data_IF_618784903454
#
_entry.id   IF_618784903454
#
_cell.length_a   1.000
_cell.length_b   1.000
_cell.length_c   1.000
_cell.angle_alpha   90.00
_cell.angle_beta   90.00
_cell.angle_gamma   90.00
#
_symmetry.space_group_name_H-M   'P 1'
#
loop_
_entity.id
_entity.type
_entity.pdbx_description
1 polymer ?
#
# COMPACT_ATOMS: atom_id res chain seq x y z
N UNK A 1 13.28 -68.57 -3.24
CA UNK A 1 12.21 -67.93 -4.19
C UNK A 1 13.01 -66.52 -3.45
N UNK A 2 13.51 -65.49 -4.52
CA UNK A 2 14.04 -63.92 -3.66
C UNK A 2 13.38 -63.27 -4.24
N UNK A 3 12.19 -62.32 -3.76
CA UNK A 3 11.58 -61.22 -4.29
C UNK A 3 12.63 -60.00 -3.89
N UNK A 4 12.66 -59.12 -4.42
CA UNK A 4 13.78 -58.26 -4.23
C UNK A 4 13.39 -56.58 -3.82
N UNK A 5 14.49 -56.07 -2.92
CA UNK A 5 13.82 -55.20 -2.02
C UNK A 5 13.61 -53.92 -3.15
N UNK A 6 12.81 -53.01 -3.05
CA UNK A 6 12.41 -51.83 -3.96
C UNK A 6 13.32 -50.85 -3.48
N UNK A 7 14.30 -50.49 -3.88
CA UNK A 7 15.21 -49.38 -3.96
C UNK A 7 14.50 -48.26 -5.36
N UNK A 8 13.37 -47.64 -4.53
CA UNK A 8 12.96 -46.41 -5.69
C UNK A 8 13.02 -45.24 -4.86
N UNK A 9 14.34 -44.72 -5.25
CA UNK A 9 14.63 -43.39 -5.88
C UNK A 9 14.20 -42.01 -4.45
N UNK A 10 15.04 -41.44 -3.93
CA UNK A 10 14.96 -40.00 -3.52
C UNK A 10 14.47 -39.02 -4.38
N UNK A 11 12.91 -38.69 -4.70
CA UNK A 11 12.64 -37.34 -5.46
C UNK A 11 13.17 -36.91 -4.89
N UNK A 12 14.59 -36.12 -5.62
CA UNK A 12 15.24 -34.75 -5.84
C UNK A 12 13.99 -33.93 -5.29
N UNK A 13 14.15 -33.87 -3.73
CA UNK A 13 12.83 -32.93 -3.01
C UNK A 13 14.05 -31.20 -3.43
N UNK A 14 13.23 -30.81 -4.05
CA UNK A 14 12.70 -29.35 -4.79
C UNK A 14 11.93 -28.98 -3.60
N UNK A 15 12.70 -27.72 -2.98
CA UNK A 15 12.07 -27.05 -1.99
C UNK A 15 10.67 -26.71 -2.35
N UNK A 16 9.96 -27.18 -1.33
CA UNK A 16 7.95 -26.65 -2.16
C UNK A 16 8.24 -25.15 -2.42
N UNK A 17 7.97 -24.98 -3.87
CA UNK A 17 7.45 -23.55 -3.86
C UNK A 17 6.93 -22.51 -3.45
N UNK A 18 7.39 -21.43 -3.05
CA UNK A 18 6.25 -20.30 -1.88
C UNK A 18 6.13 -19.11 -2.86
N UNK A 19 5.07 -18.82 -2.61
CA UNK A 19 5.06 -17.35 -3.12
C UNK A 19 4.60 -16.38 -1.80
N UNK A 20 4.99 -15.05 -2.00
CA UNK A 20 5.12 -14.07 -1.14
C UNK A 20 4.06 -12.89 -1.45
N UNK A 21 2.81 -12.58 -1.28
CA UNK A 21 2.27 -11.44 -1.83
C UNK A 21 2.48 -10.59 -1.01
N UNK A 22 2.80 -9.47 -1.01
CA UNK A 22 2.91 -7.96 -0.62
C UNK A 22 2.25 -6.96 -1.45
N UNK A 23 1.31 -6.49 -0.39
CA UNK A 23 1.13 -5.16 -0.74
C UNK A 23 1.44 -3.48 -0.92
N UNK A 24 1.62 -3.15 -1.67
CA UNK A 24 3.10 -2.29 -1.88
C UNK A 24 2.36 -0.55 -1.37
N UNK A 25 0.92 -0.86 -0.27
CA UNK A 25 0.68 0.06 0.41
C UNK A 25 1.52 -0.13 1.81
N UNK A 26 2.00 -1.08 2.29
CA UNK A 26 2.88 -1.23 2.93
C UNK A 26 4.11 -0.35 3.07
N UNK A 27 4.34 0.37 4.20
CA UNK A 27 6.02 0.85 4.72
C UNK A 27 6.92 -0.10 3.73
N UNK A 28 8.27 0.25 4.01
CA UNK A 28 9.26 -0.56 3.92
C UNK A 28 9.11 -1.65 2.82
N UNK A 29 8.63 -1.91 1.67
CA UNK A 29 8.02 -2.76 0.95
C UNK A 29 9.87 -3.26 0.61
N UNK A 30 10.63 -2.99 0.29
CA UNK A 30 11.92 -3.44 0.36
C UNK A 30 12.52 -4.27 1.05
N UNK A 31 12.34 -3.71 2.68
CA UNK A 31 12.61 -4.53 3.34
C UNK A 31 11.94 -5.55 3.52
N UNK A 32 10.57 -5.60 3.51
CA UNK A 32 9.79 -6.85 3.59
C UNK A 32 9.91 -7.98 2.59
N UNK A 33 10.56 -7.60 1.04
CA UNK A 33 10.48 -8.00 0.02
C UNK A 33 11.98 -9.27 0.96
N UNK A 34 12.79 -8.57 1.57
CA UNK A 34 14.05 -9.38 1.93
C UNK A 34 13.54 -10.55 3.18
N UNK A 35 12.51 -10.75 4.05
CA UNK A 35 11.62 -12.00 4.62
C UNK A 35 11.44 -12.71 3.91
N UNK A 36 11.43 -12.85 2.71
CA UNK A 36 10.68 -13.78 1.38
C UNK A 36 11.89 -15.26 1.80
N UNK A 37 11.51 -15.99 1.61
CA UNK A 37 12.37 -17.75 2.00
C UNK A 37 13.32 -17.90 0.61
N UNK A 38 14.35 -18.45 1.12
CA UNK A 38 15.50 -18.57 -0.19
C UNK A 38 14.36 -19.09 -1.46
N UNK A 39 14.32 -19.16 -3.02
CA UNK A 39 13.59 -19.46 -3.54
C UNK A 39 12.37 -19.06 -3.81
N UNK A 40 11.82 -18.60 -3.08
CA UNK A 40 10.17 -18.21 -2.93
C UNK A 40 10.09 -16.88 -3.96
N UNK A 41 9.32 -16.94 -4.79
CA UNK A 41 8.32 -16.04 -5.78
C UNK A 41 8.00 -14.31 -4.83
N UNK A 42 8.27 -13.33 -4.54
CA UNK A 42 8.16 -12.22 -4.44
C UNK A 42 7.06 -11.07 -5.35
N UNK A 43 5.59 -11.60 -5.13
CA UNK A 43 4.70 -10.77 -6.13
C UNK A 43 4.15 -9.64 -5.37
N UNK A 44 4.44 -8.31 -5.84
CA UNK A 44 3.85 -7.28 -5.72
C UNK A 44 2.64 -6.70 -5.99
N UNK A 45 1.46 -6.71 -4.94
CA UNK A 45 0.20 -6.20 -5.22
C UNK A 45 -0.14 -4.76 -5.31
N UNK A 46 -0.94 -4.43 -6.32
CA UNK A 46 -1.34 -2.99 -6.02
C UNK A 46 -2.91 -2.72 -5.03
N UNK A 47 -2.23 -2.22 -4.00
CA UNK A 47 -3.31 -1.74 -2.71
C UNK A 47 -4.83 -1.12 -3.44
N UNK A 48 -4.47 -0.59 -4.31
CA UNK A 48 -5.41 0.38 -5.13
C UNK A 48 -6.46 -0.75 -5.87
N UNK A 49 -5.98 -1.89 -6.11
CA UNK A 49 -7.02 -3.19 -6.79
C UNK A 49 -7.25 -3.73 -5.81
N UNK A 50 -8.41 -4.85 -6.20
CA UNK A 50 -9.10 -6.16 -6.08
C UNK A 50 -7.88 -6.84 -5.27
N UNK A 51 -7.42 -7.36 -4.49
CA UNK A 51 -6.31 -8.17 -4.11
C UNK A 51 -6.41 -9.28 -4.40
N UNK A 52 -7.68 -10.20 -4.13
CA UNK A 52 -8.06 -11.48 -4.69
C UNK A 52 -7.72 -11.84 -5.76
N UNK A 53 -8.61 -10.76 -6.68
CA UNK A 53 -8.28 -10.37 -8.49
C UNK A 53 -7.03 -11.09 -9.02
N UNK A 54 -5.66 -9.65 -8.17
CA UNK A 54 -4.55 -9.84 -8.63
C UNK A 54 -4.13 -11.81 -8.28
N UNK A 55 -4.48 -11.27 -6.84
CA UNK A 55 -3.64 -13.24 -6.97
C UNK A 55 -4.14 -14.14 -7.69
N UNK A 56 -5.27 -14.41 -7.69
CA UNK A 56 -5.92 -15.45 -8.91
C UNK A 56 -5.59 -15.13 -10.17
N UNK A 57 -5.30 -13.90 -10.83
CA UNK A 57 -4.89 -13.52 -12.05
C UNK A 57 -3.45 -14.41 -12.37
N UNK A 58 -2.58 -13.67 -10.80
CA UNK A 58 -1.05 -14.37 -10.72
C UNK A 58 -0.94 -15.63 -11.01
N UNK A 59 -1.95 -16.64 -9.66
CA UNK A 59 -1.98 -18.09 -9.71
C UNK A 59 -2.55 -18.66 -10.95
N UNK A 60 -3.07 -17.77 -11.93
CA UNK A 60 -3.78 -19.16 -13.00
C UNK A 60 -2.71 -19.55 -13.47
N UNK A 61 -3.44 -20.88 -14.39
CA UNK A 61 -2.84 -22.08 -14.52
C UNK A 61 -1.33 -22.54 -13.88
N UNK A 62 -0.81 -22.61 -12.21
CA UNK A 62 0.01 -23.01 -11.85
C UNK A 62 -0.81 -24.14 -10.83
N UNK A 63 -0.22 -24.71 -10.50
CA UNK A 63 0.01 -25.60 -9.72
C UNK A 63 0.69 -25.92 -8.38
N UNK A 64 0.83 -26.31 -7.16
CA UNK A 64 1.91 -27.27 -6.29
C UNK A 64 2.34 -26.52 -5.58
N UNK A 65 1.85 -25.39 -5.33
CA UNK A 65 2.48 -24.29 -4.80
C UNK A 65 2.29 -24.58 -3.09
N UNK A 66 3.72 -24.77 -2.68
CA UNK A 66 3.25 -25.77 -0.88
C UNK A 66 3.49 -24.04 0.21
N UNK A 67 3.15 -23.18 0.18
CA UNK A 67 2.93 -22.02 0.51
C UNK A 67 2.53 -20.69 -0.23
N UNK A 68 1.60 -20.07 0.72
CA UNK A 68 1.28 -18.93 0.32
C UNK A 68 1.60 -17.91 1.19
N UNK A 69 2.56 -16.88 1.27
CA UNK A 69 2.50 -15.85 2.13
C UNK A 69 1.64 -14.25 1.72
N UNK A 70 0.88 -13.63 2.60
CA UNK A 70 0.37 -13.05 2.20
C UNK A 70 0.67 -11.57 3.35
N UNK A 71 1.25 -10.30 2.96
CA UNK A 71 1.53 -9.52 3.74
C UNK A 71 0.91 -8.22 3.64
N UNK A 72 0.09 -8.26 4.64
CA UNK A 72 -1.09 -6.98 4.74
C UNK A 72 -1.41 -6.30 5.66
N UNK A 73 -2.20 -5.07 5.40
CA UNK A 73 -2.93 -4.43 6.71
C UNK A 73 -3.83 -5.28 7.09
N UNK A 74 -4.10 -5.47 8.36
CA UNK A 74 -4.98 -6.32 9.14
C UNK A 74 -5.61 -5.46 10.69
N UNK A 75 -6.76 -5.60 10.85
CA UNK A 75 -7.28 -5.22 11.92
C UNK A 75 -8.35 -6.36 12.70
N UNK A 76 -9.12 -6.31 13.69
CA UNK A 76 -9.14 -7.45 14.45
C UNK A 76 -10.33 -8.72 13.91
N UNK A 77 -10.04 -9.42 13.56
CA UNK A 77 -11.06 -10.67 12.58
C UNK A 77 -10.83 -9.82 11.42
N UNK A 78 -10.37 -9.24 10.42
CA UNK A 78 -10.16 -8.67 8.94
C UNK A 78 -9.10 -8.60 8.58
N UNK A 79 -9.17 -8.45 7.32
CA UNK A 79 -7.84 -8.29 6.72
C UNK A 79 -8.15 -7.62 4.78
N UNK A 80 -7.51 -6.44 5.19
CA UNK A 80 -7.65 -5.35 3.83
C UNK A 80 -6.38 -5.61 2.50
N UNK A 81 -6.90 -6.22 1.88
CA UNK A 81 -6.46 -6.87 0.78
C UNK A 81 -6.76 -5.80 -0.64
N UNK A 82 -6.06 -4.58 -0.71
CA UNK A 82 -6.06 -3.62 -1.52
C UNK A 82 -7.37 -3.41 -1.46
N UNK A 83 -8.41 -2.94 -2.44
CA UNK A 83 -10.24 -2.39 -2.42
C UNK A 83 -10.70 -3.71 -1.45
N UNK A 84 -10.00 -4.37 -0.92
CA UNK A 84 -10.89 -5.61 -0.72
C UNK A 84 -11.00 -6.10 0.80
N UNK A 85 -12.06 -6.00 1.61
CA UNK A 85 -11.75 -6.38 2.83
C UNK A 85 -12.47 -7.82 3.40
N UNK A 86 -11.69 -8.46 3.90
CA UNK A 86 -12.01 -10.19 4.18
C UNK A 86 -12.65 -10.22 5.54
N UNK A 87 -13.50 -10.73 6.18
CA UNK A 87 -13.75 -10.89 7.19
C UNK A 87 -14.88 -12.09 7.12
N UNK A 88 -14.89 -13.01 8.62
CA UNK A 88 -16.09 -14.28 7.92
C UNK A 88 -17.10 -13.84 7.42
N UNK A 89 -17.85 -12.83 7.31
CA UNK A 89 -19.09 -12.00 6.66
C UNK A 89 -18.83 -11.93 5.18
N UNK A 90 -18.09 -11.50 4.98
CA UNK A 90 -17.89 -11.16 3.54
C UNK A 90 -17.18 -12.08 2.53
N UNK A 91 -16.03 -13.00 3.56
CA UNK A 91 -15.18 -14.16 2.38
C UNK A 91 -15.99 -14.80 1.80
N UNK A 92 -17.36 -15.22 2.21
CA UNK A 92 -18.15 -16.16 1.17
C UNK A 92 -18.77 -15.23 -0.09
N UNK A 93 -18.59 -13.98 -0.22
CA UNK A 93 -19.28 -13.19 -1.47
C UNK A 93 -18.09 -13.63 -2.59
N UNK A 94 -16.57 -13.79 -1.88
CA UNK A 94 -15.42 -13.94 -3.05
C UNK A 94 -14.99 -15.44 -3.10
N UNK A 95 -15.99 -16.44 -2.94
CA UNK A 95 -15.77 -17.77 -2.87
C UNK A 95 -14.82 -18.14 -4.19
N UNK A 96 -15.56 -17.99 -5.29
CA UNK A 96 -14.66 -18.32 -6.35
C UNK A 96 -13.33 -17.92 -6.67
N UNK A 97 -12.93 -16.56 -6.01
CA UNK A 97 -11.51 -16.19 -6.45
C UNK A 97 -10.90 -16.80 -5.36
N UNK A 98 -11.27 -16.77 -4.45
CA UNK A 98 -10.73 -17.64 -3.11
C UNK A 98 -10.30 -19.48 -3.33
N UNK A 99 -11.37 -20.07 -4.11
CA UNK A 99 -11.05 -21.26 -4.51
C UNK A 99 -10.14 -21.66 -5.86
N UNK A 100 -10.59 -20.59 -6.67
CA UNK A 100 -8.89 -20.42 -7.67
C UNK A 100 -7.61 -20.32 -6.74
N UNK A 101 -7.54 -19.60 -6.14
CA UNK A 101 -6.36 -19.10 -5.45
C UNK A 101 -5.78 -20.42 -4.93
N UNK A 102 -6.73 -21.11 -4.05
CA UNK A 102 -6.96 -22.42 -3.33
C UNK A 102 -6.19 -23.50 -4.83
N UNK A 103 -6.83 -23.71 -5.51
CA UNK A 103 -6.79 -24.61 -6.73
C UNK A 103 -5.11 -24.80 -7.24
N UNK A 104 -4.69 -23.63 -7.01
CA UNK A 104 -3.05 -23.43 -6.92
C UNK A 104 -2.10 -24.12 -6.66
N UNK A 105 -2.47 -24.12 -4.81
CA UNK A 105 -1.90 -25.36 -3.98
C UNK A 105 -1.60 -26.38 -3.89
N UNK A 106 -0.62 -27.33 -3.47
CA UNK A 106 -0.01 -28.69 -3.06
C UNK A 106 -1.69 -29.36 -2.51
N UNK A 107 -1.50 -30.47 -2.26
CA UNK A 107 -2.75 -31.16 -1.27
C UNK A 107 -2.25 -30.76 -0.07
N UNK A 108 -1.09 -30.45 0.59
CA UNK A 108 -0.76 -30.00 2.14
C UNK A 108 -0.18 -28.66 2.34
N UNK A 109 -0.51 -27.50 0.72
CA UNK A 109 0.09 -26.34 1.22
C UNK A 109 -0.71 -25.47 2.16
N UNK A 110 -0.32 -24.51 2.63
CA UNK A 110 -0.42 -23.84 3.70
C UNK A 110 -0.43 -22.46 3.01
N UNK A 111 -1.66 -21.45 4.09
CA UNK A 111 -2.02 -19.89 3.09
C UNK A 111 -1.50 -19.07 4.87
N UNK A 112 -0.52 -18.29 5.00
CA UNK A 112 0.31 -17.64 5.73
C UNK A 112 -0.25 -16.10 5.64
N UNK A 113 -1.19 -16.02 6.84
CA UNK A 113 -2.05 -14.79 6.80
C UNK A 113 -0.75 -13.70 7.67
N UNK A 114 0.18 -12.35 7.05
CA UNK A 114 0.72 -11.66 8.19
C UNK A 114 -0.13 -10.03 7.96
N UNK A 115 -1.11 -9.75 8.76
CA UNK A 115 -2.50 -8.85 9.02
C UNK A 115 -2.37 -8.94 10.17
N UNK A 116 -1.52 -7.37 11.07
CA UNK A 116 -2.33 -7.03 12.92
C UNK A 116 -3.34 -7.76 13.32
N UNK A 117 -3.31 -8.55 13.91
CA UNK A 117 -4.72 -8.73 14.87
C UNK A 117 -5.67 -9.39 13.76
N UNK A 118 -5.60 -9.92 12.49
CA UNK A 118 -6.35 -10.52 11.83
C UNK A 118 -7.10 -11.88 12.52
N UNK A 119 -5.97 -12.44 12.99
CA UNK A 119 -6.12 -13.92 13.76
C UNK A 119 -6.98 -13.69 15.20
N UNK A 120 -7.05 -12.47 15.57
CA UNK A 120 -7.28 -12.12 17.03
C UNK A 120 -9.11 -12.43 17.45
N UNK A 121 -9.53 -12.52 18.77
CA UNK A 121 -10.40 -12.97 19.23
C UNK A 121 -11.61 -13.96 18.64
N UNK A 122 -12.58 -14.13 18.79
CA UNK A 122 -13.52 -14.92 17.94
C UNK A 122 -13.97 -14.92 16.53
N UNK A 123 -14.03 -13.58 16.16
CA UNK A 123 -14.22 -12.84 15.13
C UNK A 123 -12.99 -13.60 13.89
N UNK A 124 -11.63 -13.49 14.31
CA UNK A 124 -10.57 -14.13 13.62
C UNK A 124 -10.27 -15.63 13.58
N UNK A 125 -10.67 -16.39 14.64
CA UNK A 125 -10.81 -17.61 14.23
C UNK A 125 -12.14 -18.30 13.55
N UNK A 126 -13.44 -17.58 13.65
CA UNK A 126 -14.57 -17.34 12.22
C UNK A 126 -14.07 -17.11 10.73
N UNK A 127 -13.06 -15.93 10.71
CA UNK A 127 -12.27 -15.82 9.46
C UNK A 127 -11.85 -16.70 9.18
N UNK A 128 -10.60 -17.78 9.93
CA UNK A 128 -9.71 -18.05 9.73
C UNK A 128 -10.39 -19.89 9.26
N UNK A 129 -11.42 -20.24 9.86
CA UNK A 129 -12.30 -21.46 9.41
C UNK A 129 -12.63 -20.92 7.82
N UNK A 130 -13.42 -20.45 7.92
CA UNK A 130 -14.31 -19.59 6.52
C UNK A 130 -13.07 -19.51 5.43
N UNK A 131 -12.11 -18.96 5.99
CA UNK A 131 -11.05 -18.76 4.73
C UNK A 131 -10.67 -20.11 4.30
N UNK A 132 -9.94 -21.05 5.39
CA UNK A 132 -9.68 -22.50 5.50
C UNK A 132 -10.44 -23.40 4.48
N UNK A 133 -12.16 -23.29 5.03
CA UNK A 133 -13.13 -23.95 3.94
C UNK A 133 -12.85 -23.25 2.29
N UNK A 134 -12.72 -21.62 2.03
CA UNK A 134 -12.99 -21.51 0.57
C UNK A 134 -11.32 -21.73 -0.26
N UNK A 135 -10.37 -21.56 0.53
CA UNK A 135 -9.08 -22.17 -0.18
C UNK A 135 -8.85 -23.36 -0.13
N UNK A 136 -9.60 -24.19 0.91
CA UNK A 136 -9.13 -25.57 0.58
C UNK A 136 -8.17 -25.94 1.63
N UNK A 137 -7.48 -25.40 2.40
CA UNK A 137 -6.28 -25.55 2.58
C UNK A 137 -5.98 -25.07 4.30
N UNK A 138 -4.66 -25.19 5.13
CA UNK A 138 -4.31 -25.00 6.19
C UNK A 138 -4.41 -23.53 6.04
N UNK A 139 -4.68 -22.53 7.26
CA UNK A 139 -4.75 -21.18 7.37
C UNK A 139 -3.91 -20.70 8.54
N UNK A 140 -2.92 -19.65 8.52
CA UNK A 140 -2.53 -19.24 9.85
C UNK A 140 -2.63 -17.49 9.86
N UNK A 141 -2.64 -17.05 10.89
CA UNK A 141 -2.58 -15.48 10.66
C UNK A 141 -2.32 -14.57 12.34
N UNK A 142 -2.11 -13.80 11.75
CA UNK A 142 -1.65 -12.95 13.30
C UNK A 142 -2.79 -12.87 14.48
N UNK A 143 -2.21 -12.60 15.23
CA UNK A 143 -3.14 -12.14 17.02
C UNK A 143 -2.94 -10.91 17.50
N UNK A 144 -1.50 -10.73 16.90
CA UNK A 144 -1.09 -9.29 17.13
C UNK A 144 -0.49 -8.07 16.29
N UNK A 145 0.13 -6.98 16.58
CA UNK A 145 0.59 -6.21 15.52
C UNK A 145 1.89 -7.23 14.83
N UNK A 146 1.87 -7.15 13.68
CA UNK A 146 3.02 -7.72 12.74
C UNK A 146 4.14 -7.00 12.72
N UNK A 147 5.27 -7.05 12.87
CA UNK A 147 6.26 -6.39 12.06
C UNK A 147 7.41 -6.10 13.49
N UNK A 148 8.27 -5.02 13.65
CA UNK A 148 8.58 -4.66 14.09
C UNK A 148 8.81 -4.33 15.64
N UNK A 149 9.77 -5.02 16.39
CA UNK A 149 9.68 -5.63 18.29
C UNK A 149 9.53 -4.42 18.78
N UNK A 150 10.34 -3.30 18.34
CA UNK A 150 10.50 -1.95 19.11
C UNK A 150 9.52 -1.48 19.17
N UNK A 151 8.35 -1.79 18.41
CA UNK A 151 6.91 -0.71 18.17
C UNK A 151 5.78 -2.28 18.81
N UNK A 152 6.51 -2.87 19.73
CA UNK A 152 5.55 -4.00 19.93
C UNK A 152 5.05 -5.26 18.84
N UNK A 153 5.63 -5.52 17.78
CA UNK A 153 4.87 -6.36 16.95
C UNK A 153 5.78 -7.45 17.14
N UNK A 154 5.93 -8.63 16.38
CA UNK A 154 5.89 -9.64 16.23
C UNK A 154 5.84 -10.27 14.82
N UNK A 155 6.38 -11.45 14.44
CA UNK A 155 6.23 -12.09 13.16
C UNK A 155 5.48 -13.89 13.26
N UNK A 156 4.93 -13.85 14.09
CA UNK A 156 4.03 -15.06 14.99
C UNK A 156 2.67 -15.13 14.73
N UNK A 157 2.33 -15.98 13.84
CA UNK A 157 0.97 -16.22 13.29
C UNK A 157 0.00 -17.18 14.55
N UNK A 158 -0.01 -16.48 15.66
CA UNK A 158 -0.76 -17.03 16.99
C UNK A 158 -1.84 -17.84 17.21
N UNK A 159 -2.48 -17.82 15.66
CA UNK A 159 -3.81 -18.92 15.08
C UNK A 159 -3.36 -19.25 14.09
N UNK A 160 -3.71 -20.64 14.23
CA UNK A 160 -4.06 -21.38 13.05
C UNK A 160 -5.89 -22.71 12.75
N UNK A 161 -6.08 -22.75 11.39
CA UNK A 161 -6.92 -23.41 11.27
C UNK A 161 -6.37 -24.53 10.38
N UNK A 162 -6.64 -25.93 10.70
CA UNK A 162 -5.96 -27.19 10.27
C UNK A 162 -4.51 -27.42 10.75
N UNK A 163 -3.97 -27.88 10.01
CA UNK A 163 -2.46 -28.57 10.51
C UNK A 163 -1.49 -27.30 9.45
N UNK A 164 -0.80 -26.61 9.86
CA UNK A 164 0.13 -25.96 9.24
C UNK A 164 1.84 -26.26 9.51
N UNK A 165 2.58 -26.50 8.34
CA UNK A 165 3.78 -27.14 8.53
C UNK A 165 4.97 -25.95 8.35
N UNK A 166 4.18 -25.04 7.20
CA UNK A 166 5.70 -24.11 6.59
C UNK A 166 5.92 -23.34 7.72
N UNK A 167 7.12 -22.88 7.72
CA UNK A 167 7.72 -21.92 9.11
C UNK A 167 6.77 -20.22 8.68
N UNK A 168 6.80 -19.73 9.80
CA UNK A 168 6.67 -18.30 9.58
C UNK A 168 7.86 -17.48 8.96
N UNK A 169 7.11 -15.98 7.90
CA UNK A 169 8.43 -15.58 8.05
C UNK A 169 8.94 -14.89 9.18
N UNK A 170 10.93 -15.17 8.79
CA UNK A 170 11.65 -14.38 10.16
C UNK A 170 11.48 -12.91 9.44
N UNK A 171 11.17 -11.96 10.33
CA UNK A 171 10.89 -10.52 10.21
C UNK A 171 12.06 -10.02 9.61
N UNK A 172 11.91 -9.04 8.34
CA UNK A 172 13.86 -8.22 8.48
C UNK A 172 14.11 -7.82 9.40
N UNK A 173 15.44 -7.53 10.18
CA UNK A 173 16.14 -6.63 11.27
C UNK A 173 15.72 -5.52 10.94
N UNK A 174 16.07 -5.01 9.10
CA UNK A 174 15.72 -3.36 8.62
C UNK A 174 14.10 -3.31 8.71
N UNK A 175 13.44 -3.71 8.85
CA UNK A 175 12.17 -3.47 9.27
C UNK A 175 12.04 -2.45 10.21
N UNK A 176 11.57 -1.49 10.41
CA UNK A 176 11.46 -0.31 11.62
C UNK A 176 10.00 0.13 11.66
N UNK A 177 9.04 -0.64 10.91
CA UNK A 177 7.74 -0.66 11.05
C UNK A 177 6.49 -2.03 11.71
N UNK A 178 5.47 -1.44 11.64
CA UNK A 178 4.81 -2.52 12.18
C UNK A 178 3.61 -2.72 10.79
N UNK A 179 2.88 -3.91 10.48
CA UNK A 179 1.81 -3.83 9.07
C UNK A 179 0.60 -3.40 9.55
N UNK A 180 0.42 -1.99 10.82
CA UNK A 180 -0.52 -1.15 10.63
C UNK A 180 -0.84 0.12 10.32
N UNK A 181 -2.25 0.45 9.77
CA UNK A 181 -1.67 2.16 9.93
C UNK A 181 -2.49 2.63 10.56
N UNK A 182 -1.92 3.93 10.77
CA UNK A 182 -2.57 4.72 12.60
C UNK A 182 -3.64 4.42 12.17
N UNK A 183 -4.08 4.73 13.98
CA UNK A 183 -5.42 4.48 14.07
C UNK A 183 -6.53 5.73 14.15
N UNK A 184 -7.55 5.82 13.87
CA UNK A 184 -8.28 7.07 13.66
C UNK A 184 -8.27 7.79 14.98
N UNK A 185 -7.81 9.07 14.67
CA UNK A 185 -7.96 10.04 15.98
C UNK A 185 -9.00 10.64 16.03
N UNK A 186 -9.64 10.65 17.14
CA UNK A 186 -10.87 11.48 17.54
C UNK A 186 -10.97 12.19 18.94
N UNK A 187 -10.30 11.79 19.35
CA UNK A 187 -9.57 12.08 21.11
C UNK A 187 -10.58 11.88 21.92
N UNK A 188 -11.67 11.16 21.57
CA UNK A 188 -12.71 10.53 22.47
C UNK A 188 -12.22 9.81 23.53
N UNK A 189 -11.38 8.96 23.51
CA UNK A 189 -10.54 7.59 24.12
C UNK A 189 -10.20 8.52 25.33
N UNK A 190 -9.31 10.22 24.48
CA UNK A 190 -8.71 10.57 25.80
C UNK A 190 -9.03 11.22 26.82
N UNK A 191 -8.66 11.46 27.78
CA UNK A 191 -9.25 12.49 29.25
C UNK A 191 -8.26 13.82 28.84
N UNK A 192 -8.87 14.71 29.51
CA UNK A 192 -8.21 16.03 29.47
C UNK A 192 -6.49 16.07 29.64
N UNK A 193 -6.19 16.38 28.67
CA UNK A 193 -4.18 16.44 28.99
C UNK A 193 -3.61 17.45 27.93
N UNK A 194 -2.67 18.04 29.05
CA UNK A 194 -1.89 19.15 27.86
C UNK A 194 -0.46 18.96 27.89
N UNK A 195 -0.01 19.46 26.53
CA UNK A 195 1.09 19.30 26.24
C UNK A 195 2.10 20.77 26.01
N UNK A 196 3.01 20.64 26.41
CA UNK A 196 3.69 21.53 26.53
C UNK A 196 5.74 21.70 25.52
N UNK A 197 5.22 21.22 25.10
CA UNK A 197 6.82 20.89 24.03
C UNK A 197 5.89 21.07 22.21
N UNK A 198 7.26 21.37 22.01
CA UNK A 198 7.02 21.89 20.34
C UNK A 198 6.76 20.16 19.64
N UNK A 199 6.95 18.73 20.07
CA UNK A 199 6.34 17.79 19.53
C UNK A 199 6.25 16.66 20.46
N UNK A 200 5.20 16.01 20.21
CA UNK A 200 4.47 15.02 21.19
C UNK A 200 3.58 14.08 20.31
N UNK A 201 3.77 13.02 20.98
CA UNK A 201 2.90 11.73 20.37
C UNK A 201 1.71 11.81 20.76
N UNK A 202 0.93 11.04 20.45
CA UNK A 202 -0.42 10.81 21.06
C UNK A 202 -0.73 9.50 19.88
N UNK A 203 -1.41 8.50 21.07
CA UNK A 203 -2.20 7.34 19.94
C UNK A 203 -1.35 6.63 18.93
N UNK A 204 -0.31 7.21 18.85
CA UNK A 204 0.75 6.72 17.46
C UNK A 204 0.91 7.80 16.61
N UNK A 205 -0.31 9.03 16.35
CA UNK A 205 0.06 10.66 15.95
C UNK A 205 1.89 11.35 16.70
N UNK A 206 2.34 11.38 15.64
CA UNK A 206 3.47 12.40 15.81
C UNK A 206 2.76 14.18 15.56
N UNK A 207 3.00 15.10 16.41
CA UNK A 207 2.50 16.15 16.17
C UNK A 207 3.72 17.00 16.53
N UNK A 208 4.11 18.26 15.22
CA UNK A 208 5.49 18.64 15.42
C UNK A 208 5.02 20.19 15.11
N UNK A 209 5.08 21.41 16.08
CA UNK A 209 4.88 22.55 16.19
C UNK A 209 5.63 23.52 15.69
N UNK A 210 6.14 24.38 14.66
CA UNK A 210 6.85 24.93 14.81
C UNK A 210 5.95 26.61 14.56
N UNK A 211 6.84 27.64 15.42
CA UNK A 211 6.87 29.05 15.79
C UNK A 211 7.83 29.60 16.59
N UNK A 212 7.41 30.83 16.94
CA UNK A 212 8.36 31.55 18.09
C UNK A 212 7.79 31.33 19.85
N UNK A 213 6.93 30.84 20.08
CA UNK A 213 6.73 30.86 21.28
C UNK A 213 6.63 29.74 22.06
N UNK A 214 6.49 29.46 23.45
CA UNK A 214 6.32 28.40 23.82
C UNK A 214 4.46 28.10 24.06
N UNK A 215 4.50 26.79 23.41
CA UNK A 215 2.73 26.47 23.56
C UNK A 215 2.24 25.42 24.37
N UNK A 216 1.08 26.06 25.14
CA UNK A 216 0.33 24.40 25.61
C UNK A 216 -0.90 24.01 25.21
N UNK A 217 -0.77 22.73 24.53
CA UNK A 217 -1.80 22.13 23.59
C UNK A 217 -2.65 21.39 24.75
N UNK A 218 -3.53 21.07 24.05
CA UNK A 218 -4.95 20.30 25.41
C UNK A 218 -5.69 19.62 23.83
N UNK A 219 -6.17 18.04 24.77
CA UNK A 219 -7.42 17.50 24.29
C UNK A 219 -8.48 18.33 25.19
N UNK A 220 -9.60 18.35 24.60
CA UNK A 220 -10.65 18.70 24.96
C UNK A 220 -11.15 19.07 24.91
N UNK A 221 -12.84 18.89 25.34
CA UNK A 221 -14.49 19.07 24.35
C UNK A 221 -14.98 20.15 24.82
N UNK A 222 -14.04 21.33 25.29
CA UNK A 222 -14.63 22.96 25.71
C UNK A 222 -14.96 23.17 24.72
N UNK A 223 -16.73 23.37 24.96
CA UNK A 223 -16.97 24.26 23.01
C UNK A 223 -16.88 25.04 22.86
N UNK A 224 -16.44 26.04 24.14
CA UNK A 224 -15.86 27.73 24.03
C UNK A 224 -14.68 27.42 23.28
N UNK A 225 -13.66 26.66 23.34
CA UNK A 225 -12.49 26.91 22.68
C UNK A 225 -12.26 26.07 21.10
N UNK A 226 -13.44 25.18 20.31
CA UNK A 226 -13.83 24.73 19.35
C UNK A 226 -15.01 24.81 19.08
N UNK A 227 -15.43 24.78 17.85
CA UNK A 227 -17.37 24.76 17.14
C UNK A 227 -16.97 22.91 17.09
N UNK A 228 -15.83 22.07 17.04
CA UNK A 228 -15.59 20.81 17.24
C UNK A 228 -16.21 20.10 18.13
N UNK A 229 -15.91 20.10 19.71
CA UNK A 229 -16.16 19.68 20.84
C UNK A 229 -18.24 20.10 21.22
N UNK A 230 -19.06 19.45 20.19
CA UNK A 230 -20.22 19.74 20.62
C UNK A 230 -20.89 19.02 21.71
N UNK A 231 -19.96 18.21 22.41
CA UNK A 231 -20.43 17.30 23.29
C UNK A 231 -20.23 17.19 24.54
N UNK A 232 -20.13 15.88 25.88
CA UNK A 232 -19.25 16.00 26.50
C UNK A 232 -18.36 14.78 26.79
N UNK A 233 -18.93 14.04 25.74
CA UNK A 233 -18.24 12.93 25.09
C UNK A 233 -16.96 13.31 23.91
N UNK A 234 -17.48 14.25 23.68
CA UNK A 234 -16.98 14.77 21.95
C UNK A 234 -15.55 15.58 22.37
N UNK A 235 -14.16 14.82 21.97
CA UNK A 235 -13.23 15.79 22.67
C UNK A 235 -12.10 16.09 21.14
N UNK A 236 -11.73 16.86 21.16
CA UNK A 236 -10.69 17.72 19.83
C UNK A 236 -9.11 18.02 20.57
N UNK A 237 -8.25 18.03 19.77
CA UNK A 237 -7.42 18.20 20.07
C UNK A 237 -6.88 19.97 19.46
N UNK A 238 -6.96 20.93 20.39
CA UNK A 238 -6.55 22.17 20.77
C UNK A 238 -5.15 22.75 20.95
N UNK A 239 -3.85 23.59 19.64
CA UNK A 239 -3.22 24.17 19.53
C UNK A 239 -3.21 25.68 20.45
N UNK A 240 -1.93 25.68 21.07
CA UNK A 240 -1.81 27.06 21.50
C UNK A 240 -2.94 27.67 22.67
N UNK A 241 -3.90 26.74 23.05
CA UNK A 241 -4.91 27.06 24.16
C UNK A 241 -4.64 28.68 25.05
N UNK A 242 -3.23 29.13 25.23
CA UNK A 242 -3.05 30.25 26.18
C UNK A 242 -3.40 31.51 24.61
N UNK A 243 -3.46 31.03 23.72
CA UNK A 243 -3.69 32.01 22.41
C UNK A 243 -2.18 33.07 22.62
N UNK A 244 -1.32 32.14 23.22
CA UNK A 244 0.52 33.09 22.47
C UNK A 244 0.47 33.54 21.49
N UNK A 245 0.20 33.41 20.28
CA UNK A 245 0.25 33.44 18.59
C UNK A 245 1.63 33.08 18.13
N UNK A 246 1.56 33.30 16.58
CA UNK A 246 3.38 33.21 16.47
C UNK A 246 3.26 30.97 16.09
N UNK A 247 2.20 30.41 16.15
CA UNK A 247 2.60 28.89 15.48
C UNK A 247 2.34 29.55 13.30
N UNK A 248 2.99 29.36 13.06
CA UNK A 248 3.31 28.98 11.61
C UNK A 248 2.90 27.88 10.97
N UNK A 249 2.80 26.59 11.43
CA UNK A 249 2.46 25.57 11.27
C UNK A 249 2.84 24.33 12.50
N UNK A 250 1.57 23.32 12.01
CA UNK A 250 1.53 22.12 12.64
C UNK A 250 1.47 20.87 11.77
N UNK A 251 2.96 20.07 11.81
CA UNK A 251 2.87 18.96 11.02
C UNK A 251 2.51 17.79 11.93
N UNK A 252 1.26 16.74 11.74
CA UNK A 252 1.10 15.95 11.46
C UNK A 252 1.58 14.47 11.18
N UNK A 253 1.78 13.55 11.77
CA UNK A 253 2.43 12.53 11.18
C UNK A 253 2.17 11.32 11.82
N UNK A 254 2.46 10.05 11.06
CA UNK A 254 2.42 9.00 11.48
C UNK A 254 4.13 8.97 12.80
N UNK A 255 4.01 8.40 14.06
CA UNK A 255 5.10 8.30 14.98
C UNK A 255 5.81 7.54 14.10
N UNK A 256 6.02 6.29 13.97
CA UNK A 256 6.06 4.97 13.16
C UNK A 256 7.08 5.17 11.85
N UNK A 257 6.25 6.09 10.88
CA UNK A 257 6.64 6.79 9.62
C UNK A 257 6.12 5.90 8.66
N UNK A 258 5.15 4.85 8.97
CA UNK A 258 3.92 4.00 8.02
C UNK A 258 3.91 5.55 7.32
N UNK A 259 3.45 5.03 6.36
CA UNK A 259 2.42 5.22 5.59
C UNK A 259 1.15 4.96 5.49
N UNK A 260 -0.16 6.49 4.96
CA UNK A 260 -1.59 6.07 5.11
C UNK A 260 -2.44 7.26 4.51
N UNK A 261 -3.74 6.55 3.57
CA UNK A 261 -3.49 7.44 3.48
C UNK A 261 -5.09 8.25 4.45
N UNK A 262 -5.03 9.75 3.90
CA UNK A 262 -6.16 10.57 5.18
C UNK A 262 -7.30 10.46 4.15
N UNK A 263 -8.68 9.55 4.59
CA UNK A 263 -9.60 9.53 4.21
C UNK A 263 -10.44 11.16 4.23
N UNK A 264 -10.78 11.84 5.59
CA UNK A 264 -11.13 13.05 6.29
C UNK A 264 -10.18 13.73 7.61
N UNK A 265 -10.78 14.36 7.48
CA UNK A 265 -10.61 15.60 8.74
C UNK A 265 -11.57 16.68 9.15
N UNK A 266 -11.98 16.85 10.30
CA UNK A 266 -12.37 18.08 10.93
C UNK A 266 -11.32 19.21 11.87
N UNK A 267 -11.60 20.20 11.19
CA UNK A 267 -10.56 21.43 11.90
C UNK A 267 -11.49 22.30 12.43
N UNK A 268 -11.06 23.44 13.58
CA UNK A 268 -11.57 24.59 13.62
C UNK A 268 -10.44 25.62 13.76
N UNK A 269 -10.04 26.66 12.96
CA UNK A 269 -9.39 27.44 12.85
C UNK A 269 -8.94 28.92 12.95
N UNK A 270 -8.18 29.89 13.24
CA UNK A 270 -7.45 31.00 12.62
C UNK A 270 -6.57 31.37 12.34
N UNK A 271 -6.40 32.27 11.63
CA UNK A 271 -4.62 32.67 11.27
C UNK A 271 -4.58 33.94 10.35
N UNK A 272 -4.01 35.17 10.54
CA UNK A 272 -3.77 36.32 9.78
C UNK A 272 -4.39 36.55 8.52
N UNK A 273 -4.03 35.23 7.86
CA UNK A 273 -3.64 34.69 6.35
C UNK A 273 -4.98 33.95 6.02
N UNK A 274 -4.29 33.03 4.98
CA UNK A 274 -5.01 31.73 4.80
C UNK A 274 -4.55 30.29 5.12
N UNK A 275 -5.10 29.83 5.58
CA UNK A 275 -4.96 28.44 6.34
C UNK A 275 -4.77 27.24 5.10
N UNK A 276 -4.00 26.93 5.26
CA UNK A 276 -2.91 25.13 3.96
C UNK A 276 -2.86 24.14 5.07
N UNK A 277 -3.61 23.08 3.97
CA UNK A 277 -4.11 21.37 4.72
C UNK A 277 -2.49 21.05 3.58
N UNK A 278 -1.10 20.73 4.13
CA UNK A 278 -0.53 20.42 2.83
C UNK A 278 -0.07 19.08 3.11
N UNK A 279 -0.11 17.60 2.74
CA UNK A 279 0.59 16.31 2.78
C UNK A 279 1.73 16.49 2.24
N UNK A 280 2.88 15.71 3.47
CA UNK A 280 4.31 15.86 2.46
C UNK A 280 4.64 15.79 1.09
N UNK A 281 3.90 15.14 0.07
CA UNK A 281 4.03 15.11 -1.68
C UNK A 281 2.67 15.49 -1.94
N UNK A 282 2.81 16.60 -2.45
CA UNK A 282 1.74 17.19 -3.73
C UNK A 282 1.10 18.88 -3.11
N UNK A 283 -0.13 18.98 -3.63
CA UNK A 283 -0.74 20.22 -3.53
C UNK A 283 -1.65 20.63 -2.23
N UNK A 284 -1.52 21.80 -1.97
CA UNK A 284 -2.42 22.31 -0.59
C UNK A 284 -3.30 22.52 -0.74
N UNK A 285 -4.40 22.42 0.28
CA UNK A 285 -6.40 22.68 0.52
C UNK A 285 -5.78 24.15 0.89
N UNK A 286 -6.78 25.05 0.62
CA UNK A 286 -6.60 27.06 1.03
C UNK A 286 -7.74 27.16 1.36
N UNK A 287 -7.94 27.17 2.73
CA UNK A 287 -9.06 27.52 3.61
C UNK A 287 -8.66 29.45 3.72
N UNK A 288 -9.78 29.98 3.36
CA UNK A 288 -9.54 31.52 3.70
C UNK A 288 -9.92 31.73 5.11
N UNK A 289 -9.16 32.44 6.03
CA UNK A 289 -9.36 33.06 7.58
C UNK A 289 -9.22 34.55 7.42
N UNK A 290 -8.13 35.19 7.49
CA UNK A 290 -8.18 36.30 7.45
C UNK A 290 -8.14 37.50 8.34
N UNK A 291 -7.68 36.61 9.15
CA UNK A 291 -8.49 36.98 10.56
C UNK A 291 -9.72 36.37 11.38
N UNK A 292 -10.73 35.73 10.49
CA UNK A 292 -11.56 35.47 11.19
C UNK A 292 -11.51 33.95 11.21
N UNK A 293 -12.47 33.69 12.31
CA UNK A 293 -12.27 32.11 12.82
C UNK A 293 -13.51 31.22 12.33
N UNK A 294 -12.68 30.14 11.54
CA UNK A 294 -12.79 29.06 10.95
C UNK A 294 -13.65 28.22 12.27
N UNK A 295 -15.07 28.00 12.76
CA UNK A 295 -15.70 27.48 13.37
C UNK A 295 -15.14 25.77 13.54
N UNK A 296 -15.84 25.36 12.07
CA UNK A 296 -15.65 24.18 11.78
C UNK A 296 -15.31 23.75 10.40
N UNK A 297 -14.38 22.83 9.92
CA UNK A 297 -14.42 22.89 8.66
C UNK A 297 -14.30 21.00 8.55
N UNK A 298 -15.01 20.43 7.56
CA UNK A 298 -14.74 18.98 7.65
C UNK A 298 -14.35 18.53 6.45
N UNK A 299 -13.51 17.99 6.01
CA UNK A 299 -12.28 17.45 5.05
C UNK A 299 -12.78 16.82 4.39
N UNK A 300 -13.25 15.93 3.05
CA UNK A 300 -13.19 15.24 2.56
C UNK A 300 -12.02 15.11 1.64
N UNK A 301 -10.71 14.06 1.77
CA UNK A 301 -9.62 14.04 1.20
C UNK A 301 -9.43 13.00 0.35
N UNK A 302 -10.72 11.92 0.49
CA UNK A 302 -10.86 10.69 -0.50
C UNK A 302 -10.53 10.95 -1.95
N UNK A 303 -11.06 11.99 -2.10
CA UNK A 303 -11.06 12.39 -3.84
C UNK A 303 -9.48 13.03 -4.33
N UNK A 304 -8.63 13.22 -3.27
CA UNK A 304 -7.16 13.94 -3.77
C UNK A 304 -6.07 12.93 -3.66
N UNK A 305 -5.75 12.99 -4.60
CA UNK A 305 -4.71 11.73 -5.32
C UNK A 305 -3.67 11.92 -4.22
N UNK A 306 -3.06 12.91 -3.74
CA UNK A 306 -2.20 14.02 -2.92
C UNK A 306 -2.01 13.62 -1.74
N UNK A 307 -3.67 12.66 -0.92
CA UNK A 307 -3.56 12.37 -0.02
C UNK A 307 -3.49 11.09 0.07
N UNK A 308 -3.71 10.13 -0.49
CA UNK A 308 -3.69 8.77 -0.83
C UNK A 308 -2.05 7.73 -0.15
N UNK A 309 -0.96 8.45 -0.32
CA UNK A 309 0.29 7.76 0.11
C UNK A 309 0.72 8.68 0.95
N UNK A 310 0.78 9.10 2.00
CA UNK A 310 1.86 10.54 2.68
C UNK A 310 1.56 9.21 3.47
N UNK A 311 3.03 10.07 4.82
CA UNK A 311 3.51 10.02 5.81
C UNK A 311 3.23 10.99 6.99
N UNK A 312 2.61 12.04 6.06
CA UNK A 312 1.92 13.34 7.26
C UNK A 312 1.67 14.25 6.37
N UNK A 313 0.97 15.37 7.11
CA UNK A 313 0.49 16.46 6.30
C UNK A 313 1.16 17.67 7.39
N UNK A 314 0.55 18.94 6.77
CA UNK A 314 0.87 20.08 7.90
C UNK A 314 0.23 21.60 7.36
N UNK A 315 -0.72 21.19 8.68
CA UNK A 315 -1.11 22.81 8.59
C UNK A 315 -0.82 23.60 8.68
N UNK A 316 -0.56 25.04 8.08
CA UNK A 316 -0.13 26.25 8.18
C UNK A 316 -1.06 27.64 8.00
N UNK A 317 -0.17 28.30 8.54
CA UNK A 317 -1.03 29.86 8.71
C UNK A 317 -0.02 31.05 9.59
N UNK A 318 -0.01 31.98 8.89
CA UNK A 318 0.47 32.96 10.17
C UNK A 318 -0.39 33.01 11.59
N UNK A 319 0.19 33.14 12.28
CA UNK A 319 -0.14 32.99 13.87
C UNK A 319 -1.34 32.21 13.78
N UNK A 320 -0.76 31.08 13.49
CA UNK A 320 -1.84 29.86 12.90
C UNK A 320 -2.47 29.73 15.24
N UNK A 321 -4.31 29.85 14.96
CA UNK A 321 -4.65 28.61 16.00
C UNK A 321 -5.24 27.62 15.39
N UNK A 322 -5.29 26.75 16.06
CA UNK A 322 -5.92 25.32 15.62
C UNK A 322 -6.69 24.57 16.53
N UNK A 323 -7.54 23.96 16.27
CA UNK A 323 -8.49 22.72 16.86
C UNK A 323 -8.17 21.55 15.53
N UNK A 324 -7.99 20.50 16.21
CA UNK A 324 -8.27 18.90 15.02
C UNK A 324 -8.76 18.08 15.78
N UNK A 325 -9.85 17.37 15.04
CA UNK A 325 -10.52 16.36 15.11
C UNK A 325 -11.21 15.43 14.12
N UNK A 326 -11.69 13.99 14.53
CA UNK A 326 -12.31 13.07 13.27
C UNK A 326 -10.99 13.00 12.56
N UNK A 327 -9.50 13.22 12.74
CA UNK A 327 -8.26 12.46 11.74
C UNK A 327 -8.65 11.13 11.31
N UNK A 328 -9.26 10.22 9.65
CA UNK A 328 -9.64 9.33 9.56
C UNK A 328 -8.37 8.70 8.83
N UNK A 329 -7.80 7.69 9.05
CA UNK A 329 -6.40 7.57 8.44
C UNK A 329 -6.61 5.90 8.43
N UNK A 330 -6.38 5.77 6.92
CA UNK A 330 -6.85 4.33 6.08
C UNK A 330 -5.56 3.75 5.50
N UNK A 331 -5.31 2.44 5.04
CA UNK A 331 -4.21 1.76 4.47
C UNK A 331 -3.84 2.51 3.30
N UNK A 332 -2.55 3.31 2.87
CA UNK A 332 -1.88 3.91 2.02
C UNK A 332 -2.48 3.31 0.49
N UNK A 333 -2.52 4.24 -0.49
CA UNK A 333 -3.19 4.21 -1.48
C UNK A 333 -1.63 4.16 -3.13
N UNK A 334 -0.69 3.17 -3.24
CA UNK A 334 -0.05 3.04 -3.82
C UNK A 334 -0.45 3.15 -5.20
N UNK A 335 -0.30 4.09 -6.61
CA UNK A 335 -1.18 3.70 -7.83
C UNK A 335 0.61 3.33 -8.42
N UNK A 336 0.13 2.07 -8.86
CA UNK A 336 1.34 1.32 -9.69
C UNK A 336 2.16 2.43 -10.81
N UNK A 337 3.34 2.18 -11.41
CA UNK A 337 3.40 2.61 -13.22
C UNK A 337 2.59 2.16 -14.03
N UNK A 338 1.91 2.97 -14.14
CA UNK A 338 0.91 2.36 -16.07
C UNK A 338 1.82 2.95 -17.19
N UNK A 339 1.58 2.21 -18.15
CA UNK A 339 1.32 2.87 -19.20
C UNK A 339 0.31 3.64 -20.26
N UNK A 340 0.02 4.64 -20.37
CA UNK A 340 -0.92 5.68 -21.05
C UNK A 340 -0.79 5.55 -22.00
N UNK A 341 0.38 5.13 -23.18
CA UNK A 341 0.55 5.34 -24.57
C UNK A 341 2.11 5.25 -24.64
N UNK A 342 1.87 5.09 -26.00
CA UNK A 342 3.25 4.46 -26.84
C UNK A 342 3.30 4.90 -27.90
N UNK A 343 4.33 5.56 -29.04
CA UNK A 343 4.31 5.53 -30.01
C UNK A 343 5.94 5.27 -30.19
N UNK A 344 5.76 4.51 -31.59
CA UNK A 344 6.69 4.01 -32.52
C UNK A 344 7.12 4.91 -33.60
N UNK A 345 8.63 5.20 -33.66
CA UNK A 345 9.13 6.06 -34.85
C UNK A 345 9.93 5.07 -35.72
N UNK A 346 9.66 4.27 -36.70
CA UNK A 346 9.55 3.06 -37.91
C UNK A 346 11.49 3.85 -38.36
N UNK A 347 11.73 4.85 -38.39
CA UNK A 347 12.94 5.16 -38.89
C UNK A 347 14.04 4.69 -38.19
N UNK A 348 13.93 5.46 -36.95
CA UNK A 348 14.72 5.66 -36.04
C UNK A 348 15.09 3.83 -35.19
N UNK A 349 13.93 3.44 -34.90
CA UNK A 349 13.59 2.41 -34.31
C UNK A 349 13.54 2.98 -33.01
N UNK A 350 13.09 4.13 -32.44
CA UNK A 350 12.35 4.28 -31.01
C UNK A 350 11.08 4.12 -31.00
N UNK A 351 10.56 3.33 -29.59
CA UNK A 351 9.41 3.16 -29.10
C UNK A 351 9.72 4.51 -27.84
N UNK A 352 8.93 5.46 -27.59
CA UNK A 352 8.84 6.90 -26.74
C UNK A 352 7.33 5.91 -26.04
N UNK A 353 7.49 5.99 -24.96
CA UNK A 353 6.19 5.56 -23.97
C UNK A 353 6.03 6.54 -23.04
N UNK A 354 4.72 6.82 -22.82
CA UNK A 354 4.19 7.90 -21.74
C UNK A 354 3.21 7.04 -20.59
N UNK A 355 3.42 7.02 -19.55
CA UNK A 355 2.96 6.61 -18.53
C UNK A 355 2.94 7.72 -17.40
N UNK A 356 1.99 7.02 -16.30
CA UNK A 356 1.66 7.43 -15.35
C UNK A 356 2.64 6.72 -13.89
N UNK A 357 2.78 7.66 -12.39
CA UNK A 357 4.05 6.94 -11.45
C UNK A 357 4.80 6.42 -12.44
N UNK A 358 5.72 6.28 -12.70
CA UNK A 358 7.05 6.12 -13.40
C UNK A 358 7.97 6.77 -11.69
N UNK A 359 9.18 5.97 -11.91
CA UNK A 359 10.13 6.39 -11.13
C UNK A 359 11.29 6.64 -11.85
N UNK A 360 11.32 8.54 -12.01
CA UNK A 360 12.36 9.23 -12.35
C UNK A 360 13.87 8.22 -12.15
N UNK A 361 14.59 7.77 -13.56
CA UNK A 361 15.62 7.48 -12.97
C UNK A 361 15.63 5.56 -12.60
N UNK A 362 14.08 5.14 -12.48
CA UNK A 362 14.38 3.91 -12.30
C UNK A 362 14.35 2.96 -13.17
N UNK A 363 14.40 1.44 -13.16
CA UNK A 363 14.95 0.48 -14.21
C UNK A 363 13.82 0.18 -14.92
N UNK A 364 13.36 -0.05 -16.41
CA UNK A 364 12.18 -0.28 -17.29
C UNK A 364 12.91 -1.92 -17.25
N UNK A 365 11.97 -2.50 -16.75
CA UNK A 365 13.00 -4.13 -17.47
C UNK A 365 11.88 -4.44 -18.90
N UNK A 366 12.79 -4.21 -20.09
CA UNK A 366 12.43 -4.19 -21.89
C UNK A 366 11.68 -5.48 -22.03
N UNK A 367 12.30 -6.86 -21.09
CA UNK A 367 11.63 -8.23 -21.14
C UNK A 367 10.58 -8.68 -20.68
N UNK A 368 9.76 -7.32 -19.90
CA UNK A 368 8.70 -7.29 -19.39
C UNK A 368 7.24 -6.57 -20.70
N UNK A 369 7.77 -6.13 -21.57
CA UNK A 369 7.21 -4.97 -22.69
C UNK A 369 6.84 -5.99 -23.98
N UNK A 370 5.62 -6.29 -24.16
CA UNK A 370 5.17 -6.84 -24.87
C UNK A 370 4.50 -5.40 -26.16
N UNK A 371 4.68 -5.93 -27.35
CA UNK A 371 3.97 -4.86 -28.43
C UNK A 371 2.69 -6.14 -28.90
N UNK A 372 1.79 -5.12 -29.50
CA UNK A 372 0.75 -5.91 -30.40
C UNK A 372 0.39 -4.69 -31.44
N UNK A 373 -0.04 -5.65 -32.62
CA UNK A 373 -0.21 -4.25 -33.55
C UNK A 373 -0.69 -5.21 -35.04
N UNK A 374 -0.47 -5.21 -36.08
CA UNK A 374 -1.08 -5.53 -37.12
C UNK A 374 -1.49 -7.25 -36.94
N UNK A 375 -2.93 -7.18 -37.61
CA UNK A 375 -3.46 -8.39 -37.40
C UNK A 375 -4.34 -9.22 -36.15
N UNK A 376 -3.58 -8.06 -34.91
CA UNK A 376 -3.82 -8.55 -33.91
C UNK A 376 -2.41 -9.44 -33.11
N UNK A 377 -1.15 -9.97 -33.82
CA UNK A 377 0.25 -10.18 -33.01
C UNK A 377 0.43 -9.34 -32.70
N UNK A 378 1.36 -9.98 -31.40
CA UNK A 378 2.09 -9.89 -30.21
C UNK A 378 3.42 -10.03 -30.19
N UNK A 379 4.10 -9.37 -29.72
CA UNK A 379 5.93 -9.85 -30.07
C UNK A 379 6.31 -8.86 -28.53
N UNK A 380 6.63 -9.97 -27.57
CA UNK A 380 8.16 -9.49 -26.86
C UNK A 380 8.91 -9.16 -26.39
N UNK A 381 9.49 -7.60 -26.14
CA UNK A 381 10.63 -7.00 -26.32
C UNK A 381 12.00 -7.88 -25.97
N UNK A 382 12.72 -7.74 -26.54
CA UNK A 382 13.93 -8.46 -26.17
C UNK A 382 15.16 -7.04 -25.58
N UNK A 383 15.22 -6.26 -26.02
CA UNK A 383 16.05 -4.57 -26.00
C UNK A 383 16.55 -4.99 -24.38
N UNK A 384 17.69 -4.24 -24.77
CA UNK A 384 18.12 -3.94 -23.18
C UNK A 384 17.11 -3.06 -22.23
N UNK A 385 17.35 -2.91 -21.31
CA UNK A 385 16.83 -2.46 -19.80
C UNK A 385 17.10 -0.99 -20.39
N UNK A 386 15.95 -0.13 -19.74
CA UNK A 386 16.30 1.46 -19.75
C UNK A 386 16.08 2.26 -18.53
N UNK A 387 16.22 3.41 -18.17
CA UNK A 387 15.54 4.18 -17.50
C UNK A 387 14.89 4.94 -17.47
N UNK A 388 13.67 5.10 -17.03
CA UNK A 388 12.47 6.11 -16.94
C UNK A 388 13.15 7.72 -17.07
N UNK A 389 12.77 7.79 -18.07
CA UNK A 389 13.35 9.26 -17.97
C UNK A 389 13.17 10.32 -17.45
N UNK A 390 11.39 10.69 -16.44
CA UNK A 390 10.61 10.79 -15.69
C UNK A 390 10.14 10.18 -14.96
N UNK A 391 8.84 10.96 -14.23
CA UNK A 391 7.76 10.47 -13.78
C UNK A 391 7.05 9.64 -14.34
N UNK A 392 6.78 10.34 -16.03
CA UNK A 392 5.95 9.82 -16.68
C UNK A 392 6.28 9.84 -18.21
N UNK A 393 7.35 9.16 -18.41
CA UNK A 393 7.86 9.21 -19.81
C UNK A 393 9.31 8.23 -19.61
N UNK A 394 9.92 7.35 -20.88
CA UNK A 394 10.74 7.00 -20.89
C UNK A 394 10.80 6.64 -22.51
N UNK A 395 12.00 5.80 -22.75
CA UNK A 395 12.17 5.54 -24.45
C UNK A 395 12.79 4.64 -24.66
N UNK A 396 12.75 3.81 -25.22
CA UNK A 396 13.37 2.31 -26.07
C UNK A 396 13.91 2.46 -27.51
N UNK A 397 15.35 2.53 -27.24
CA UNK A 397 16.15 2.14 -28.67
C UNK A 397 15.78 0.62 -28.87
N UNK A 398 14.95 0.55 -29.90
CA UNK A 398 14.99 -1.36 -30.15
C UNK A 398 16.72 -1.72 -30.55
N UNK A 399 16.63 -3.29 -30.27
CA UNK A 399 17.70 -3.95 -30.73
C UNK A 399 17.23 -4.23 -32.29
N UNK A 400 18.31 -4.44 -33.01
CA UNK A 400 17.87 -5.00 -34.43
C UNK A 400 17.11 -6.45 -34.76
N UNK A 401 17.02 -7.31 -34.00
CA UNK A 401 15.91 -8.24 -34.01
C UNK A 401 14.51 -8.01 -33.35
N UNK A 402 14.74 -7.08 -32.02
CA UNK A 402 13.46 -6.27 -31.79
C UNK A 402 12.72 -5.04 -33.22
N UNK A 403 12.94 -4.66 -33.67
CA UNK A 403 13.33 -3.68 -34.86
C UNK A 403 12.56 -4.59 -36.17
N UNK A 404 13.09 -5.48 -36.69
CA UNK A 404 12.63 -6.57 -37.46
C UNK A 404 11.09 -7.16 -37.01
N UNK A 405 11.07 -7.71 -35.67
CA UNK A 405 9.37 -8.32 -35.48
C UNK A 405 8.45 -6.80 -35.50
N UNK A 406 8.90 -5.90 -34.87
CA UNK A 406 8.31 -4.78 -34.85
C UNK A 406 7.74 -3.94 -36.06
N UNK A 407 8.75 -3.85 -36.70
CA UNK A 407 8.54 -3.45 -38.40
C UNK A 407 7.39 -4.46 -38.94
N UNK A 408 7.35 -5.40 -38.68
CA UNK A 408 5.77 -6.26 -39.27
C UNK A 408 4.87 -6.51 -38.65
N UNK A 409 4.72 -5.55 -37.34
CA UNK A 409 3.54 -4.95 -36.17
C UNK A 409 2.91 -3.59 -36.48
N UNK A 410 3.85 -2.63 -36.78
CA UNK A 410 4.04 -1.19 -36.84
C UNK A 410 5.11 -1.08 -37.90
N UNK A 411 4.54 -0.70 -38.92
CA UNK A 411 5.35 -0.55 -40.08
C UNK A 411 5.02 1.01 -40.39
N UNK A 412 4.58 2.41 -39.93
CA UNK A 412 4.43 3.64 -39.88
C UNK A 412 4.19 4.17 -38.21
N UNK A 413 4.76 5.19 -38.58
CA UNK A 413 4.89 6.22 -37.20
C UNK A 413 3.71 6.43 -36.57
N UNK A 414 3.98 6.21 -35.46
CA UNK A 414 2.82 6.65 -34.77
C UNK A 414 1.96 5.61 -33.58
N UNK A 415 0.83 5.47 -33.48
CA UNK A 415 -0.13 5.02 -32.52
C UNK A 415 -0.50 3.65 -33.28
N UNK A 416 -0.80 3.43 -34.71
CA UNK A 416 -1.79 2.58 -35.42
C UNK A 416 -0.03 1.61 -36.25
N UNK A 417 -0.85 0.70 -36.52
CA UNK A 417 0.09 -0.03 -37.97
C UNK A 417 -0.76 0.35 -39.24
N UNK A 418 -0.21 0.13 -40.64
CA UNK A 418 -1.04 0.38 -41.32
C UNK A 418 -2.26 -0.26 -41.90
N UNK A 419 -2.97 -1.10 -41.34
CA UNK A 419 -4.11 -1.93 -41.37
C UNK A 419 -5.11 -1.10 -40.66
N UNK A 420 -4.73 0.14 -39.89
CA UNK A 420 -5.47 0.61 -38.65
C UNK A 420 -5.68 -0.13 -37.16
N UNK A 421 -4.63 -0.95 -37.17
CA UNK A 421 -5.10 -1.78 -35.97
C UNK A 421 -4.21 -0.72 -34.99
N UNK A 422 -5.08 -0.39 -33.79
CA UNK A 422 -4.23 0.58 -32.70
C UNK A 422 -2.86 -0.40 -32.09
N UNK A 423 -1.74 0.51 -31.90
CA UNK A 423 -0.65 0.22 -31.08
C UNK A 423 -0.63 0.12 -29.79
N UNK A 424 -1.06 -1.58 -29.01
CA UNK A 424 -1.00 -1.63 -28.16
C UNK A 424 0.40 -1.99 -27.25
N UNK A 425 0.64 -1.36 -26.31
CA UNK A 425 1.96 -2.01 -25.28
C UNK A 425 1.57 -2.42 -24.07
N UNK A 426 1.64 -3.08 -23.87
CA UNK A 426 1.09 -4.18 -22.78
C UNK A 426 2.68 -4.47 -21.50
N UNK A 427 2.27 -4.46 -20.95
CA UNK A 427 3.65 -4.47 -19.65
C UNK A 427 3.56 -5.45 -18.58
N UNK A 428 4.14 -6.63 -18.38
CA UNK A 428 3.78 -7.88 -17.43
C UNK A 428 4.11 -7.06 -15.59
N UNK A 429 3.85 -7.88 -14.84
CA UNK A 429 3.80 -7.33 -13.54
C UNK A 429 5.51 -6.89 -13.50
N UNK A 430 5.34 -5.87 -12.83
CA UNK A 430 7.13 -6.20 -11.66
C UNK A 430 7.79 -5.38 -13.14
N UNK A 431 7.40 -4.98 -14.02
CA UNK A 431 7.90 -4.18 -15.79
C UNK A 431 8.79 -2.83 -15.41
N UNK A 432 8.32 -2.44 -14.21
CA UNK A 432 9.29 -0.75 -13.46
C UNK A 432 9.63 -1.50 -11.83
N UNK A 433 10.80 -0.74 -11.65
CA UNK A 433 11.19 -0.58 -10.68
C UNK A 433 12.09 0.69 -10.08
N UNK A 434 11.92 0.73 -8.81
CA UNK A 434 13.19 2.06 -8.15
C UNK A 434 13.80 2.39 -8.91
N UNK A 435 14.70 3.30 -8.82
CA UNK A 435 16.23 4.01 -9.53
C UNK A 435 17.00 3.23 -8.27
N UNK A 436 17.86 2.63 -9.02
CA UNK A 436 19.17 2.06 -8.15
C UNK A 436 19.86 2.94 -7.60
N UNK A 437 19.87 2.98 -6.48
CA UNK A 437 21.23 4.10 -5.50
C UNK A 437 22.48 4.34 -5.93
#
# INVERSE_FOLDING_TARGET
MAYPLDLTHPTSAHSPVQVVFMFNDLHDGAALATAAPQGAEVVVLDGMRDGLAQMAGHLQGRSGIGALHVLSHGSHGRLHWGTTVLDAATAPGHADLLRAIGSALADDGDVLLYGCHSGAGREGAELLRTLSDLFGANVAASTTLTGSPQLGGDWVLGRQHGTVHTPTLVGPASYAAVLAVPADENYDSNGVTNFSTASFTLDGIKYTITGTGSYTNRVSNDSSLSGLGNDAGDYFLRFDRTNVSGISSIKVEAADGSAFRLNGLSFGAAADGNITVTPDGGSALTYASSGATILQQNINTSAYAHFQNITGFTFAGTNLSLAVDDLDFEPAVVSLAAITGATYNASTGILSVTGTNLTGGGNVDVGKLALAGQGGASYTLTSSNVNASSATAFSVTLNAVDMLNVHGLLNSNGVAAVDANVFNLAAAAGWQSAAAA
#
